data_IF_272173117656
#
_entry.id   IF_272173117656
#
_cell.length_a   1.000
_cell.length_b   1.000
_cell.length_c   1.000
_cell.angle_alpha   90.00
_cell.angle_beta   90.00
_cell.angle_gamma   90.00
#
_symmetry.space_group_name_H-M   'P 1'
#
loop_
_entity.id
_entity.type
_entity.pdbx_description
1 polymer ?
#
# COMPACT_ATOMS: atom_id res chain seq x y z
N UNK A 1 -16.96 5.85 -11.56
CA UNK A 1 -16.69 4.54 -11.98
C UNK A 1 -15.76 4.29 -11.29
N UNK A 2 -15.44 3.24 -11.15
CA UNK A 2 -14.54 2.04 -9.93
C UNK A 2 -13.31 2.37 -9.82
N UNK A 3 -12.58 2.80 -8.76
CA UNK A 3 -10.92 3.19 -9.29
C UNK A 3 -11.00 1.40 -9.59
N UNK A 4 -9.51 1.54 -10.87
CA UNK A 4 -8.71 0.45 -10.83
C UNK A 4 -7.86 0.08 -9.97
N UNK A 5 -7.99 -1.14 -9.08
CA UNK A 5 -7.86 -1.94 -8.14
C UNK A 5 -6.36 -2.09 -8.31
N UNK A 6 -5.67 -2.56 -9.39
CA UNK A 6 -4.23 -2.46 -10.05
C UNK A 6 -3.76 -1.63 -9.76
N UNK A 7 -4.04 -0.30 -10.33
CA UNK A 7 -3.49 0.93 -10.52
C UNK A 7 -3.35 1.68 -9.00
N UNK A 8 -4.70 1.01 -8.34
CA UNK A 8 -4.44 1.89 -6.59
C UNK A 8 -3.09 0.97 -6.06
N UNK A 9 -3.09 -0.47 -6.08
CA UNK A 9 -2.26 -1.26 -5.58
C UNK A 9 -0.75 -1.05 -5.65
N UNK A 10 -0.97 -0.58 -7.16
CA UNK A 10 0.88 -0.08 -7.51
C UNK A 10 1.01 1.10 -7.01
N UNK A 11 0.31 2.44 -7.05
CA UNK A 11 0.26 3.54 -6.57
C UNK A 11 0.96 3.49 -5.45
N UNK A 12 0.14 2.62 -4.43
CA UNK A 12 0.30 2.71 -2.82
C UNK A 12 1.91 2.10 -2.77
N UNK A 13 2.36 1.07 -3.38
CA UNK A 13 3.75 0.22 -3.06
C UNK A 13 4.50 1.39 -3.93
N UNK A 14 4.27 2.24 -4.65
CA UNK A 14 5.46 3.37 -5.19
C UNK A 14 5.72 4.24 -4.06
N UNK A 15 4.03 4.90 -3.63
CA UNK A 15 4.32 5.28 -2.72
C UNK A 15 5.11 5.05 -1.05
N UNK A 16 4.86 4.40 -1.02
CA UNK A 16 5.74 3.38 0.05
C UNK A 16 7.49 3.26 0.27
N UNK A 17 7.33 3.15 -1.47
CA UNK A 17 8.70 3.04 -1.44
C UNK A 17 9.76 4.93 -1.60
N UNK A 18 8.24 5.69 -1.99
CA UNK A 18 9.08 6.89 -2.04
C UNK A 18 9.45 7.32 -0.75
N UNK A 19 8.28 6.76 0.34
CA UNK A 19 8.84 7.05 1.80
C UNK A 19 9.91 5.96 2.20
N UNK A 20 10.77 5.57 1.58
CA UNK A 20 11.98 4.97 2.03
C UNK A 20 11.56 3.44 2.59
N UNK A 21 10.66 3.07 2.05
CA UNK A 21 10.22 1.64 2.16
C UNK A 21 9.23 1.39 3.17
N UNK A 22 8.96 2.04 4.31
CA UNK A 22 8.36 2.24 5.56
C UNK A 22 7.24 3.33 5.69
N UNK A 23 6.18 3.21 6.14
CA UNK A 23 5.09 4.52 6.13
C UNK A 23 3.79 3.90 7.31
N UNK A 24 3.54 4.80 8.01
CA UNK A 24 2.69 4.91 8.69
C UNK A 24 1.13 4.18 8.71
N UNK A 25 0.22 3.33 9.00
CA UNK A 25 -0.83 2.94 7.92
C UNK A 25 -1.82 4.32 8.45
N UNK A 26 -1.60 5.48 9.32
CA UNK A 26 -2.67 6.87 8.74
C UNK A 26 -2.24 7.79 8.05
N UNK A 27 -1.49 7.47 7.51
CA UNK A 27 -0.59 8.26 6.51
C UNK A 27 -0.55 7.52 5.16
N UNK A 28 -0.84 6.45 4.89
CA UNK A 28 -0.93 5.59 3.80
C UNK A 28 -2.46 6.12 3.90
N UNK A 29 -3.15 5.90 4.74
CA UNK A 29 -4.83 5.86 4.42
C UNK A 29 -4.84 6.99 3.88
N UNK A 30 -4.47 8.06 4.64
CA UNK A 30 -4.79 9.31 3.60
C UNK A 30 -4.38 9.41 2.65
N UNK A 31 -3.51 8.88 2.26
CA UNK A 31 -2.90 9.09 0.76
C UNK A 31 -4.02 8.33 -0.26
N UNK A 32 -4.50 7.11 -0.05
CA UNK A 32 -5.29 6.28 -0.59
C UNK A 32 -6.90 7.24 -0.93
N UNK A 33 -7.28 7.64 0.23
CA UNK A 33 -8.16 8.25 0.46
C UNK A 33 -8.34 9.54 -0.94
N UNK A 34 -7.52 10.30 -0.77
CA UNK A 34 -6.90 11.45 -1.51
C UNK A 34 -7.01 11.31 -2.47
N UNK A 35 -5.93 10.52 -3.34
CA UNK A 35 -5.95 9.76 -4.01
C UNK A 35 -6.69 8.75 -5.13
N UNK A 36 -6.64 7.65 -4.75
CA UNK A 36 -7.68 7.12 -4.93
C UNK A 36 -8.94 6.82 -4.46
N UNK A 37 -9.39 7.52 -3.93
CA UNK A 37 -10.75 7.89 -3.31
C UNK A 37 -11.36 6.49 -2.74
N UNK A 38 -10.45 5.68 -2.02
CA UNK A 38 -10.79 4.65 -1.44
C UNK A 38 -10.87 4.72 0.36
N UNK A 39 -11.76 4.58 0.59
CA UNK A 39 -12.05 4.62 2.08
C UNK A 39 -12.51 3.47 2.93
N UNK A 40 -12.10 3.67 4.29
CA UNK A 40 -11.59 2.39 5.51
C UNK A 40 -11.79 0.98 4.91
N UNK A 41 -12.82 0.73 4.08
CA UNK A 41 -13.10 -0.86 4.02
C UNK A 41 -12.32 -1.22 2.58
N UNK A 42 -11.89 -0.42 1.00
CA UNK A 42 -11.30 -0.36 0.28
C UNK A 42 -10.25 -0.25 0.38
N UNK A 43 -9.39 0.36 1.52
CA UNK A 43 -8.05 -0.02 2.39
C UNK A 43 -7.60 -0.72 2.65
N UNK A 44 -8.46 -1.61 3.40
CA UNK A 44 -8.47 -2.29 4.12
C UNK A 44 -8.04 -3.30 3.08
N UNK A 45 -8.83 -3.61 1.91
CA UNK A 45 -9.76 -4.48 1.25
C UNK A 45 -7.86 -4.99 0.04
N UNK A 46 -7.75 -3.62 -0.31
CA UNK A 46 -6.35 -3.11 -0.93
C UNK A 46 -4.77 -3.67 -0.28
N UNK A 47 -4.40 -3.50 1.08
CA UNK A 47 -3.68 -3.73 2.04
C UNK A 47 -3.47 -5.69 2.13
N UNK A 48 -4.90 -5.62 2.40
CA UNK A 48 -4.87 -6.98 2.96
C UNK A 48 -4.18 -7.93 1.36
N UNK A 49 -4.76 -7.42 0.44
CA UNK A 49 -4.25 -7.92 -0.94
C UNK A 49 -2.67 -7.99 -0.51
N UNK A 50 -1.96 -6.62 -0.62
CA UNK A 50 -0.51 -6.78 -0.53
C UNK A 50 0.09 -7.63 0.43
N UNK A 51 -0.33 -7.33 1.68
CA UNK A 51 -0.25 -8.44 2.83
C UNK A 51 -0.16 -10.06 2.36
N UNK A 52 -1.34 -10.36 1.39
CA UNK A 52 -1.60 -11.75 1.20
C UNK A 52 -0.38 -12.27 0.25
N UNK A 53 -0.06 -11.03 -0.74
CA UNK A 53 1.33 -11.58 -1.37
C UNK A 53 2.28 -11.57 -1.39
N UNK A 54 2.65 -11.21 -0.48
CA UNK A 54 4.15 -10.80 0.42
C UNK A 54 4.45 -9.69 -0.23
N UNK A 55 4.40 -8.65 -0.47
CA UNK A 55 4.55 -7.26 -0.93
C UNK A 55 5.20 -6.20 0.01
N UNK A 56 4.14 -6.39 1.23
CA UNK A 56 4.31 -5.72 2.37
C UNK A 56 3.96 -6.59 3.51
N UNK A 57 4.57 -5.80 4.58
CA UNK A 57 4.21 -6.64 5.75
C UNK A 57 3.69 -5.55 6.86
N UNK A 58 2.88 -5.73 7.77
CA UNK A 58 2.25 -4.53 8.74
C UNK A 58 2.77 -5.40 10.22
N UNK A 59 3.05 -4.34 10.79
CA UNK A 59 3.99 -4.10 12.51
C UNK A 59 2.62 -3.62 13.25
N UNK A 60 2.00 -4.45 13.57
CA UNK A 60 0.80 -3.88 14.54
C UNK A 60 1.22 -3.41 15.43
N UNK A 61 2.15 -3.37 16.47
CA UNK A 61 2.63 -2.85 17.77
C UNK A 61 3.11 -1.31 17.09
N UNK A 62 3.58 -1.20 15.76
CA UNK A 62 3.83 0.27 15.70
C UNK A 62 3.08 0.83 14.33
N UNK A 63 1.99 0.39 14.13
CA UNK A 63 0.90 0.65 12.76
C UNK A 63 1.83 1.08 11.89
N UNK A 64 2.84 0.34 11.11
CA UNK A 64 3.55 0.71 10.18
C UNK A 64 3.50 -0.33 9.49
N UNK A 65 3.36 -0.10 7.89
CA UNK A 65 3.42 -1.01 6.88
C UNK A 65 5.11 -0.88 6.28
N UNK A 66 5.68 -1.97 5.66
CA UNK A 66 7.14 -1.97 5.24
C UNK A 66 6.95 -2.96 3.86
N UNK A 67 7.49 -2.24 2.67
CA UNK A 67 7.96 -3.15 1.54
C UNK A 67 8.54 -4.38 1.85
N UNK A 68 8.48 -5.53 1.42
CA UNK A 68 9.48 -6.34 1.52
C UNK A 68 10.29 -6.38 0.06
N UNK A 69 10.70 -7.45 0.00
CA UNK A 69 11.88 -7.95 -1.12
C UNK A 69 11.42 -7.93 -2.38
N UNK A 70 10.15 -8.78 -2.10
CA UNK A 70 9.26 -8.71 -3.62
C UNK A 70 8.32 -7.32 -3.93
N UNK A 71 8.45 -6.98 -2.90
CA UNK A 71 7.47 -5.22 -3.29
C UNK A 71 8.44 -4.01 -3.86
N UNK A 72 9.36 -4.29 -3.17
CA UNK A 72 10.40 -3.36 -4.16
C UNK A 72 11.05 -3.54 -5.23
N UNK A 73 10.76 -5.09 -6.03
CA UNK A 73 11.03 -5.66 -6.72
C UNK A 73 9.61 -5.43 -7.60
N UNK A 74 8.53 -5.80 -7.40
CA UNK A 74 7.19 -4.93 -8.24
C UNK A 74 7.36 -3.59 -8.34
N UNK A 75 7.86 -2.84 -7.17
CA UNK A 75 7.86 -1.43 -8.12
C UNK A 75 8.50 -1.09 -9.17
N UNK A 76 9.21 -1.65 -8.78
CA UNK A 76 10.98 -1.41 -9.76
C UNK A 76 10.26 -2.33 -11.68
N UNK A 77 9.71 -2.93 -11.38
CA UNK A 77 9.50 -3.85 -12.41
C UNK A 77 8.44 -2.92 -13.11
N UNK A 78 7.17 -2.55 -12.14
CA UNK A 78 5.89 -1.44 -12.97
C UNK A 78 6.63 -0.19 -13.24
#
# INVERSE_FOLDING_TARGET
MATDTQAARQGLLKFISKKGGTIPIRELHTHSLVFYQAGHQAFSQLMEGLVGEGLVTYDEATGVFSLTDKGRAAVTAG
#
